data_IF_902616009401
#
_entry.id   IF_902616009401
#
_cell.length_a   1.000
_cell.length_b   1.000
_cell.length_c   1.000
_cell.angle_alpha   90.00
_cell.angle_beta   90.00
_cell.angle_gamma   90.00
#
_symmetry.space_group_name_H-M   'P 1'
#
loop_
_entity.id
_entity.type
_entity.pdbx_description
1 polymer ?
#
# COMPACT_ATOMS: atom_id res chain seq x y z
N UNK A 1 -8.48 9.69 2.62
CA UNK A 1 -7.45 10.33 2.12
C UNK A 1 -6.02 10.01 2.84
N UNK A 2 -5.18 10.03 2.18
CA UNK A 2 -3.99 9.66 2.54
C UNK A 2 -2.96 10.80 3.14
N UNK A 3 -1.99 10.41 4.42
CA UNK A 3 -1.30 11.53 5.21
C UNK A 3 -0.31 11.12 5.78
N UNK A 4 0.80 11.68 6.18
CA UNK A 4 1.60 11.26 7.47
C UNK A 4 1.32 10.85 8.66
N UNK A 5 1.75 10.02 9.11
CA UNK A 5 1.72 9.22 10.30
C UNK A 5 1.86 10.50 11.65
N UNK A 6 2.92 11.53 11.01
CA UNK A 6 3.48 12.24 11.93
C UNK A 6 2.45 13.19 12.29
N UNK A 7 1.41 13.64 11.63
CA UNK A 7 0.15 14.98 11.19
C UNK A 7 -0.73 14.41 11.65
N UNK A 8 -0.95 12.90 12.00
CA UNK A 8 -2.59 12.21 12.20
C UNK A 8 -3.14 13.25 13.34
N UNK A 9 -4.38 13.49 13.51
CA UNK A 9 -4.85 14.39 14.59
C UNK A 9 -5.40 13.06 15.83
N UNK A 10 -4.03 12.53 16.21
CA UNK A 10 -4.28 11.25 17.05
C UNK A 10 -3.13 11.36 18.27
N UNK A 11 -3.68 10.95 19.41
CA UNK A 11 -2.69 11.48 20.58
C UNK A 11 -0.68 10.83 20.10
N UNK A 12 -0.12 11.56 21.11
CA UNK A 12 1.30 11.85 20.63
C UNK A 12 2.06 10.02 20.53
N UNK A 13 1.39 9.36 20.79
CA UNK A 13 1.71 7.97 21.03
C UNK A 13 1.54 7.44 19.50
N UNK A 14 0.49 7.81 19.07
CA UNK A 14 0.13 7.40 17.83
C UNK A 14 1.15 7.54 16.84
N UNK A 15 1.67 9.47 16.66
CA UNK A 15 2.24 9.98 16.21
C UNK A 15 3.62 9.39 15.99
N UNK A 16 4.07 8.89 17.02
CA UNK A 16 5.19 8.65 17.34
C UNK A 16 5.16 7.01 16.91
N UNK A 17 4.50 6.34 16.56
CA UNK A 17 4.38 4.84 16.42
C UNK A 17 4.98 4.45 15.14
N UNK A 18 5.87 3.34 15.65
CA UNK A 18 6.79 2.75 14.36
C UNK A 18 6.40 1.51 14.32
N UNK A 19 6.61 0.63 13.15
CA UNK A 19 6.14 -0.41 13.19
C UNK A 19 5.47 -0.79 11.86
N UNK A 20 4.46 -1.81 11.59
CA UNK A 20 3.82 -1.65 10.52
C UNK A 20 2.24 -1.30 10.89
N UNK A 21 2.06 -0.60 9.97
CA UNK A 21 -0.21 -0.15 9.50
C UNK A 21 -0.36 -0.83 8.36
N UNK A 22 -1.53 -1.38 8.45
CA UNK A 22 -2.23 -2.02 7.43
C UNK A 22 -3.53 -1.07 6.83
N UNK A 23 -2.88 -1.39 5.68
CA UNK A 23 -4.37 -0.28 4.98
C UNK A 23 -4.69 -1.11 3.76
N UNK A 24 -6.49 -0.82 4.03
CA UNK A 24 -7.60 -1.60 3.31
C UNK A 24 -8.65 -1.06 2.66
N UNK A 25 -8.83 -1.47 1.51
CA UNK A 25 -9.49 -0.86 0.60
C UNK A 25 -10.29 -1.65 -0.20
N UNK A 26 -11.22 -1.16 -1.27
CA UNK A 26 -11.56 -1.93 -2.36
C UNK A 26 -11.71 -1.08 -3.78
N UNK A 27 -11.51 -1.73 -4.82
CA UNK A 27 -12.07 -0.85 -6.19
C UNK A 27 -12.50 -1.63 -7.32
N UNK A 28 -13.15 -0.71 -8.00
CA UNK A 28 -13.74 -1.45 -8.99
C UNK A 28 -13.12 -1.76 -9.88
N UNK A 29 -12.90 -2.58 -11.30
CA UNK A 29 -12.05 -2.68 -12.63
C UNK A 29 -13.05 -3.34 -13.62
N UNK A 30 -12.74 -3.20 -14.35
CA UNK A 30 -13.50 -3.48 -15.51
C UNK A 30 -11.89 -3.79 -16.47
N UNK A 31 -12.04 -4.69 -16.97
CA UNK A 31 -10.86 -5.31 -17.95
C UNK A 31 -10.89 -4.19 -19.18
N UNK A 32 -10.18 -3.51 -19.99
CA UNK A 32 -10.32 -3.35 -21.16
C UNK A 32 -9.92 -4.64 -22.15
N UNK A 33 -10.56 -4.21 -23.59
CA UNK A 33 -10.52 -5.18 -24.21
C UNK A 33 -8.73 -6.10 -24.72
N UNK A 34 -8.12 -4.91 -24.54
CA UNK A 34 -6.20 -5.15 -24.89
C UNK A 34 -5.04 -4.89 -23.38
N UNK A 35 -5.30 -5.31 -22.67
CA UNK A 35 -4.30 -4.72 -21.38
C UNK A 35 -3.48 -6.23 -21.53
N UNK A 36 -2.20 -5.27 -21.63
CA UNK A 36 -0.85 -6.18 -21.96
C UNK A 36 -0.78 -6.28 -20.27
N UNK A 37 -0.66 -5.15 -19.83
CA UNK A 37 -0.15 -4.92 -18.29
C UNK A 37 -0.78 -3.87 -17.17
N UNK A 38 -1.37 -3.93 -16.10
CA UNK A 38 -1.87 -3.60 -14.78
C UNK A 38 -0.56 -3.29 -13.96
N UNK A 39 -0.31 -2.21 -13.75
CA UNK A 39 0.93 -1.68 -12.63
C UNK A 39 -0.03 -0.80 -11.65
N UNK A 40 0.43 -1.62 -10.11
CA UNK A 40 -0.29 -0.07 -9.20
C UNK A 40 1.38 0.85 -8.74
N UNK A 41 0.72 1.90 -9.17
CA UNK A 41 1.68 2.92 -8.41
C UNK A 41 1.55 3.54 -7.01
N UNK A 42 2.48 3.14 -5.92
CA UNK A 42 1.87 3.39 -4.53
C UNK A 42 2.35 5.32 -4.38
N UNK A 43 3.04 5.88 -5.20
CA UNK A 43 3.74 7.27 -5.34
C UNK A 43 4.54 7.40 -4.27
N UNK A 44 4.46 7.94 -2.98
CA UNK A 44 5.86 8.26 -2.30
C UNK A 44 5.39 6.68 -0.96
N UNK A 45 6.11 5.85 -0.40
CA UNK A 45 6.46 4.81 0.48
C UNK A 45 7.25 5.77 1.30
N UNK A 46 7.64 5.75 2.77
CA UNK A 46 9.03 6.11 3.04
C UNK A 46 9.69 4.87 3.16
N UNK A 47 9.50 3.68 3.34
CA UNK A 47 10.18 2.60 3.80
C UNK A 47 10.03 1.28 3.01
N UNK A 48 8.73 1.25 3.25
CA UNK A 48 8.84 -0.62 3.09
C UNK A 48 7.09 -0.66 2.50
N UNK A 49 6.57 -1.09 1.13
CA UNK A 49 5.58 -1.47 1.54
C UNK A 49 5.25 -3.31 1.01
N UNK A 50 4.14 -3.70 1.39
CA UNK A 50 3.87 -5.49 1.03
C UNK A 50 2.05 -5.28 0.74
N UNK A 51 2.05 -5.70 -0.55
CA UNK A 51 1.01 -5.32 -1.43
C UNK A 51 0.31 -6.43 -1.33
N UNK A 52 -0.86 -6.98 -1.02
CA UNK A 52 -2.06 -8.01 -1.58
C UNK A 52 -3.24 -7.41 -2.18
N UNK A 53 -3.67 -8.30 -3.30
CA UNK A 53 -4.94 -8.30 -3.87
C UNK A 53 -5.49 -9.37 -3.81
N UNK A 54 -7.03 -8.98 -3.30
CA UNK A 54 -7.53 -10.54 -3.23
C UNK A 54 -7.12 -11.27 -2.32
N UNK A 55 -6.27 -10.64 -0.97
CA UNK A 55 -5.74 -11.73 -0.12
C UNK A 55 -4.26 -12.79 -1.15
N UNK A 56 -4.62 -12.37 -1.74
CA UNK A 56 -2.80 -12.65 -2.37
C UNK A 56 -1.57 -11.97 -2.53
N UNK A 57 -0.73 -12.46 -2.44
CA UNK A 57 0.82 -11.66 -1.86
C UNK A 57 1.17 -10.83 -3.89
N UNK A 58 1.15 -9.53 -4.52
CA UNK A 58 1.36 -8.62 -4.98
C UNK A 58 3.25 -8.70 -5.27
N UNK A 59 3.60 -8.31 -3.93
CA UNK A 59 4.94 -8.25 -3.88
C UNK A 59 5.17 -7.18 -3.00
N UNK A 60 6.32 -6.98 -2.55
CA UNK A 60 7.63 -6.17 -2.05
C UNK A 60 8.07 -5.12 -2.63
N UNK A 61 7.53 -4.03 -2.19
CA UNK A 61 7.94 -2.64 -2.52
C UNK A 61 9.14 -1.71 -1.54
N UNK A 62 10.53 -2.25 -2.10
CA UNK A 62 11.83 -1.34 -0.83
C UNK A 62 12.50 -0.35 -1.81
N UNK A 63 11.77 -0.13 -2.88
CA UNK A 63 13.16 1.02 -3.64
C UNK A 63 11.78 1.22 -4.67
N UNK A 64 12.29 2.73 -4.49
CA UNK A 64 11.36 3.90 -5.86
C UNK A 64 11.66 3.31 -7.55
N UNK A 65 11.03 3.52 -8.32
CA UNK A 65 9.56 3.76 -7.88
C UNK A 65 8.72 2.78 -7.42
N UNK A 66 8.36 3.37 -6.43
CA UNK A 66 7.07 2.09 -5.73
C UNK A 66 5.84 1.52 -6.61
N UNK A 67 6.47 0.71 -7.58
CA UNK A 67 5.41 0.21 -8.61
C UNK A 67 5.15 -0.80 -8.41
N UNK A 68 4.10 -1.78 -8.76
CA UNK A 68 3.85 -3.43 -8.42
C UNK A 68 3.44 -4.03 -9.48
N UNK A 69 3.45 -4.68 -10.81
CA UNK A 69 2.87 -5.63 -11.57
C UNK A 69 1.60 -5.99 -10.48
N UNK A 70 0.39 -5.77 -11.16
CA UNK A 70 -0.63 -6.69 -10.50
C UNK A 70 -2.01 -7.57 -11.15
N UNK A 71 -1.56 -7.71 -12.66
CA UNK A 71 -2.31 -7.65 -14.11
C UNK A 71 -2.88 -9.58 -13.62
N UNK A 72 -1.86 -10.46 -13.28
CA UNK A 72 -2.50 -11.62 -12.79
C UNK A 72 -3.54 -11.68 -11.82
N UNK A 73 -3.73 -10.48 -10.86
CA UNK A 73 -4.38 -10.68 -9.63
C UNK A 73 -5.87 -10.56 -9.59
N UNK A 74 -6.02 -9.52 -10.53
CA UNK A 74 -7.19 -8.54 -10.57
C UNK A 74 -8.03 -9.38 -11.21
N UNK A 75 -9.80 -9.35 -10.89
CA UNK A 75 -10.76 -9.96 -11.58
C UNK A 75 -11.69 -8.42 -11.62
N UNK A 76 -12.64 -9.36 -13.11
CA UNK A 76 -13.49 -8.33 -13.48
C UNK A 76 -14.65 -8.10 -11.84
N UNK A 77 -15.05 -6.71 -11.73
CA UNK A 77 -15.47 -6.11 -10.49
C UNK A 77 -14.73 -5.67 -9.13
N UNK A 78 -14.92 -6.02 -8.04
CA UNK A 78 -14.65 -5.42 -6.86
C UNK A 78 -13.81 -6.74 -6.05
N UNK A 79 -12.24 -5.82 -6.35
CA UNK A 79 -11.46 -5.80 -5.72
C UNK A 79 -10.87 -5.54 -4.72
N UNK A 80 -10.07 -6.34 -3.42
CA UNK A 80 -10.09 -5.60 -2.45
C UNK A 80 -8.20 -5.54 -2.42
N UNK A 81 -7.83 -4.11 -2.09
CA UNK A 81 -6.25 -4.32 -1.84
C UNK A 81 -6.04 -3.93 -0.14
N UNK A 82 -5.10 -4.57 -0.02
CA UNK A 82 -4.48 -4.61 1.24
C UNK A 82 -2.91 -4.26 1.16
N UNK A 83 -2.27 -2.73 1.58
CA UNK A 83 -0.97 -2.33 2.05
C UNK A 83 -0.38 -2.46 3.04
N UNK A 84 0.58 -3.21 3.63
CA UNK A 84 1.05 -3.40 4.79
C UNK A 84 2.42 -2.19 4.27
N UNK A 85 2.40 -0.77 5.25
CA UNK A 85 3.44 -0.15 5.04
C UNK A 85 4.82 -0.26 6.66
N UNK A 86 5.43 -0.60 6.31
CA UNK A 86 6.71 -0.93 7.76
C UNK A 86 7.23 0.62 7.63
N UNK A 87 7.63 0.97 8.47
CA UNK A 87 8.36 2.40 8.39
C UNK A 87 9.60 1.54 9.46
N UNK A 88 10.66 2.75 10.24
CA UNK A 88 12.15 2.56 10.44
C UNK A 88 11.63 2.83 12.50
N UNK A 89 12.07 2.56 13.39
CA UNK A 89 12.01 2.65 14.59
C UNK A 89 12.12 4.02 15.06
N UNK A 90 12.78 4.99 14.11
CA UNK A 90 13.39 6.23 14.51
C UNK A 90 12.15 6.73 15.59
N UNK A 91 10.92 7.15 14.38
CA UNK A 91 9.74 7.91 15.01
C UNK A 91 9.31 7.74 16.84
N UNK A 92 9.64 6.35 17.30
CA UNK A 92 9.27 6.23 18.41
C UNK A 92 10.26 6.05 19.74
N UNK A 93 11.66 6.51 18.76
CA UNK A 93 13.13 6.52 19.87
C UNK A 93 13.41 8.10 20.23
N UNK A 94 12.92 8.58 19.44
CA UNK A 94 13.04 10.15 19.67
C UNK A 94 12.24 10.94 19.88
#
# INVERSE_FOLDING_TARGET
ELSSWTELDVPTEGRAFSGTATYSTSFEWTPADSIAQVVLDLGRVEVLAEISINGQPAGISWIAPHRVDITSLLLEGTNQLEIKVTNTWFNRLV
#
